data_IF_102577112133
#
_entry.id   IF_102577112133
#
_cell.length_a   1.000
_cell.length_b   1.000
_cell.length_c   1.000
_cell.angle_alpha   90.00
_cell.angle_beta   90.00
_cell.angle_gamma   90.00
#
_symmetry.space_group_name_H-M   'P 1'
#
loop_
_entity.id
_entity.type
_entity.pdbx_description
1 polymer ?
#
# COMPACT_ATOMS: atom_id res chain seq x y z
N UNK A 1 -8.91 3.92 11.02
CA UNK A 1 -7.81 3.38 9.80
C UNK A 1 -6.63 4.62 9.41
N UNK A 2 -7.57 5.60 8.95
CA UNK A 2 -6.75 7.18 8.37
C UNK A 2 -5.77 7.14 9.24
N UNK A 3 -5.72 7.33 10.35
CA UNK A 3 -4.88 8.19 10.99
C UNK A 3 -3.45 6.76 11.71
N UNK A 4 -3.51 6.15 11.52
CA UNK A 4 -2.42 4.80 11.26
C UNK A 4 -1.95 4.51 10.27
N UNK A 5 -2.51 5.17 8.94
CA UNK A 5 -1.80 5.35 7.72
C UNK A 5 -1.25 6.40 7.83
N UNK A 6 -1.53 7.85 8.24
CA UNK A 6 -0.96 9.03 8.16
C UNK A 6 0.36 8.87 8.82
N UNK A 7 0.35 8.00 10.33
CA UNK A 7 1.34 8.14 11.04
C UNK A 7 2.44 6.99 10.32
N UNK A 8 1.90 5.55 9.63
CA UNK A 8 3.12 4.84 8.61
C UNK A 8 3.70 5.99 7.85
N UNK A 9 3.56 6.81 7.23
CA UNK A 9 3.56 7.94 5.93
C UNK A 9 4.98 8.43 6.97
N UNK A 10 4.79 9.02 8.23
CA UNK A 10 5.98 9.69 8.76
C UNK A 10 6.92 8.81 9.62
N UNK A 11 6.57 6.80 9.12
CA UNK A 11 7.64 6.22 9.50
C UNK A 11 7.92 5.99 11.08
N UNK A 12 7.09 5.91 11.42
CA UNK A 12 6.72 5.53 13.04
C UNK A 12 6.72 3.61 13.47
N UNK A 13 7.93 3.41 14.04
CA UNK A 13 7.84 2.09 13.91
C UNK A 13 6.67 1.21 15.01
N UNK A 14 6.04 2.19 15.72
CA UNK A 14 4.89 1.80 16.69
C UNK A 14 3.60 1.61 15.91
N UNK A 15 3.40 2.48 14.48
CA UNK A 15 2.67 2.43 13.65
C UNK A 15 2.69 0.67 12.39
N UNK A 16 3.70 0.72 11.95
CA UNK A 16 4.65 -0.20 11.43
C UNK A 16 4.11 -1.82 11.89
N UNK A 17 4.17 -1.70 13.36
CA UNK A 17 3.66 -2.64 14.59
C UNK A 17 2.30 -3.12 14.63
N UNK A 18 2.12 -1.92 14.51
CA UNK A 18 0.33 -1.75 14.56
C UNK A 18 0.07 -2.28 13.65
N UNK A 19 0.08 -2.27 12.26
CA UNK A 19 -0.15 -2.57 10.91
C UNK A 19 -0.32 -3.77 10.88
N UNK A 20 1.22 -4.26 11.16
CA UNK A 20 1.53 -5.71 10.44
C UNK A 20 1.05 -6.56 11.88
N UNK A 21 0.20 -6.46 12.76
CA UNK A 21 -0.62 -7.03 14.22
C UNK A 21 -2.16 -6.90 13.34
N UNK A 22 -2.18 -5.87 12.78
CA UNK A 22 -4.02 -5.97 11.91
C UNK A 22 -4.28 -6.79 10.53
N UNK A 23 -2.87 -7.12 10.21
CA UNK A 23 -2.80 -7.59 8.24
C UNK A 23 -3.31 -9.06 9.31
N UNK A 24 -2.56 -9.88 10.06
CA UNK A 24 -3.54 -11.12 10.68
C UNK A 24 -4.41 -11.34 11.06
N UNK A 25 -5.55 -10.46 11.49
CA UNK A 25 -6.49 -11.06 11.20
C UNK A 25 -7.53 -10.25 10.20
N UNK A 26 -7.24 -9.52 9.71
CA UNK A 26 -7.72 -8.41 8.41
C UNK A 26 -7.80 -9.18 7.13
N UNK A 27 -8.78 -9.24 6.45
CA UNK A 27 -8.92 -9.34 4.99
C UNK A 27 -9.52 -8.01 3.94
N UNK A 28 -9.35 -7.24 5.21
CA UNK A 28 -9.27 -5.28 4.41
C UNK A 28 -8.19 -5.35 3.44
N UNK A 29 -8.27 -5.24 1.81
CA UNK A 29 -7.40 -5.13 0.92
C UNK A 29 -6.12 -3.68 1.48
N UNK A 30 -6.36 -2.98 1.73
CA UNK A 30 -5.76 -1.01 2.32
C UNK A 30 -4.93 -1.87 3.49
N UNK A 31 -5.50 -2.78 4.45
CA UNK A 31 -4.33 -3.08 5.55
C UNK A 31 -3.37 -3.92 5.31
N UNK A 32 -3.63 -4.95 4.08
CA UNK A 32 -3.06 -6.24 3.76
C UNK A 32 -1.46 -5.55 2.94
N UNK A 33 -2.03 -4.44 2.02
CA UNK A 33 -1.08 -3.71 1.16
C UNK A 33 -0.22 -2.69 2.23
N UNK A 34 -0.67 -2.32 2.98
CA UNK A 34 -0.30 -1.25 4.06
C UNK A 34 1.37 -2.18 4.86
N UNK A 35 0.82 -3.33 5.56
CA UNK A 35 1.56 -4.52 5.97
C UNK A 35 2.57 -4.74 4.82
N UNK A 36 2.19 -5.14 3.49
CA UNK A 36 3.38 -5.45 2.36
C UNK A 36 4.51 -4.43 2.08
N UNK A 37 4.10 -3.15 2.23
CA UNK A 37 5.19 -2.20 2.24
C UNK A 37 6.26 -2.48 3.04
N UNK A 38 6.14 -2.82 4.88
CA UNK A 38 6.75 -2.97 5.54
C UNK A 38 7.29 -4.42 6.04
N UNK A 39 6.84 -5.24 5.40
CA UNK A 39 6.79 -6.81 5.98
C UNK A 39 7.84 -7.41 5.00
N UNK A 40 8.80 -8.24 5.34
CA UNK A 40 9.54 -9.01 5.22
C UNK A 40 9.03 -9.91 3.74
N UNK A 41 7.77 -10.66 4.51
CA UNK A 41 6.67 -11.25 3.61
C UNK A 41 5.60 -10.96 2.98
N UNK A 42 6.32 -9.60 2.03
CA UNK A 42 5.68 -8.79 1.27
C UNK A 42 4.71 -9.71 0.60
N UNK A 43 5.09 -10.80 -0.52
CA UNK A 43 4.54 -10.79 -1.89
C UNK A 43 3.51 -11.81 -1.25
N UNK A 44 3.63 -12.67 0.07
CA UNK A 44 2.15 -13.59 0.59
C UNK A 44 1.32 -12.39 0.76
N UNK A 45 1.80 -11.28 1.50
CA UNK A 45 0.17 -10.34 1.53
C UNK A 45 -0.21 -10.03 0.73
N UNK A 46 0.82 -9.27 -0.10
CA UNK A 46 0.03 -8.75 -1.99
C UNK A 46 -0.85 -10.37 -2.47
N UNK A 47 0.04 -11.12 -2.58
CA UNK A 47 -1.42 -12.28 -2.99
C UNK A 47 -2.28 -12.32 -2.02
N UNK A 48 -2.52 -12.24 -0.79
CA UNK A 48 -3.82 -12.32 -0.13
C UNK A 48 -4.71 -10.80 -0.15
N UNK A 49 -3.88 -9.68 -0.23
CA UNK A 49 -4.72 -8.52 -0.50
C UNK A 49 -5.16 -8.77 -2.03
N UNK A 50 -4.06 -9.40 -3.33
CA UNK A 50 -5.27 -10.05 -4.34
C UNK A 50 -6.43 -10.37 -4.43
N UNK A 51 -6.57 -11.77 -3.85
CA UNK A 51 -7.44 -12.63 -3.40
C UNK A 51 -8.82 -12.01 -2.98
N UNK A 52 -8.57 -10.95 -1.94
CA UNK A 52 -9.84 -10.29 -1.17
C UNK A 52 -9.87 -9.47 -2.13
N UNK A 53 -9.29 -8.74 -2.95
CA UNK A 53 -10.09 -7.51 -3.86
C UNK A 53 -11.28 -7.48 -4.68
N UNK A 54 -12.00 -7.00 -3.73
CA UNK A 54 -13.94 -6.89 -4.40
C UNK A 54 -13.70 -5.95 -5.58
N UNK A 55 -12.84 -4.86 -5.61
CA UNK A 55 -13.23 -3.71 -5.98
C UNK A 55 -12.04 -3.47 -7.21
N UNK A 56 -12.47 -2.28 -8.56
CA UNK A 56 -11.36 -1.98 -9.06
C UNK A 56 -10.01 -0.79 -8.48
N UNK A 57 -10.61 -0.37 -7.39
CA UNK A 57 -10.13 0.18 -6.74
C UNK A 57 -8.95 -0.28 -5.87
N UNK A 58 -9.29 -1.47 -5.15
CA UNK A 58 -8.29 -2.54 -4.42
C UNK A 58 -7.71 -3.17 -5.41
N UNK A 59 -7.74 -3.58 -6.71
CA UNK A 59 -7.06 -4.41 -7.68
C UNK A 59 -6.02 -2.98 -7.79
N UNK A 60 -6.42 -1.82 -8.36
CA UNK A 60 -5.19 -0.88 -8.87
C UNK A 60 -4.25 -0.46 -7.69
N UNK A 61 -5.31 -0.53 -6.01
CA UNK A 61 -3.64 -0.93 -5.35
C UNK A 61 -3.17 -1.68 -5.15
N UNK A 62 -3.29 -2.77 -5.29
CA UNK A 62 -2.60 -3.78 -5.14
C UNK A 62 -1.10 -3.92 -6.22
N UNK A 63 -1.81 -3.82 -7.39
CA UNK A 63 -1.19 -3.40 -8.76
C UNK A 63 -0.11 -2.50 -8.30
N UNK A 64 0.22 -1.55 -7.84
CA UNK A 64 0.95 -0.01 -7.50
C UNK A 64 2.00 -0.59 -6.67
N UNK A 65 1.14 -1.12 -5.21
CA UNK A 65 2.29 -1.82 -4.22
C UNK A 65 3.23 -3.10 -5.10
N UNK A 66 2.50 -3.59 -5.88
CA UNK A 66 3.17 -4.65 -6.83
C UNK A 66 4.52 -4.16 -7.52
N UNK A 67 4.10 -3.33 -8.31
CA UNK A 67 5.09 -2.63 -9.32
C UNK A 67 6.03 -1.78 -8.24
N UNK A 68 5.66 -1.52 -7.15
CA UNK A 68 6.97 -0.47 -6.18
C UNK A 68 7.69 -1.45 -5.62
N UNK A 69 7.22 -2.41 -5.07
CA UNK A 69 7.85 -3.62 -4.60
C UNK A 69 9.28 -4.35 -6.01
N UNK A 70 9.16 -4.07 -6.69
CA UNK A 70 9.49 -4.44 -8.40
C UNK A 70 10.74 -3.53 -8.30
N UNK A 71 10.54 -2.30 -8.17
CA UNK A 71 11.16 -1.46 -8.12
C UNK A 71 10.94 -0.70 -9.87
N UNK A 72 9.89 -1.25 -10.24
CA UNK A 72 9.16 -0.37 -11.35
C UNK A 72 8.74 1.34 -11.56
N UNK A 73 9.41 2.10 -11.32
CA UNK A 73 9.20 3.33 -10.59
C UNK A 73 8.30 3.78 -12.00
N UNK A 74 8.57 3.92 -13.31
CA UNK A 74 7.76 4.69 -13.99
C UNK A 74 6.34 4.15 -14.13
N UNK A 75 6.24 2.89 -13.66
CA UNK A 75 5.16 1.99 -13.87
C UNK A 75 3.96 2.10 -12.56
N UNK A 76 5.02 2.67 -11.37
CA UNK A 76 4.34 2.80 -10.00
C UNK A 76 3.83 4.77 -10.68
N UNK A 77 4.44 5.47 -10.57
CA UNK A 77 4.24 6.82 -11.56
C UNK A 77 2.66 7.45 -12.13
N UNK A 78 2.43 6.30 -13.07
CA UNK A 78 1.56 6.15 -14.29
C UNK A 78 0.63 5.63 -13.55
N UNK A 79 0.29 4.50 -12.82
CA UNK A 79 -0.77 3.62 -12.39
C UNK A 79 -0.91 4.81 -11.11
N UNK A 80 -0.18 5.55 -9.95
CA UNK A 80 -0.74 5.97 -8.93
C UNK A 80 -1.22 7.30 -9.43
N UNK A 81 -0.52 7.81 -10.32
CA UNK A 81 -1.44 9.17 -11.44
C UNK A 81 -2.51 8.78 -11.19
N UNK A 82 -3.02 7.52 -11.92
CA UNK A 82 -4.22 7.13 -12.99
C UNK A 82 -5.46 7.29 -11.48
N UNK A 83 -4.79 6.40 -10.79
CA UNK A 83 -5.71 6.36 -9.38
C UNK A 83 -5.96 7.21 -8.49
N UNK A 84 -5.19 8.35 -8.33
CA UNK A 84 -5.17 9.66 -7.53
C UNK A 84 -6.36 10.30 -8.11
N UNK A 85 -6.08 10.48 -9.53
CA UNK A 85 -7.24 11.31 -10.17
C UNK A 85 -8.55 11.08 -10.02
N UNK A 86 -8.92 9.44 -9.48
CA UNK A 86 -10.51 9.16 -9.17
C UNK A 86 -10.47 8.78 -7.54
N UNK A 87 -9.30 8.52 -6.79
CA UNK A 87 -9.58 8.53 -5.43
C UNK A 87 -8.20 9.40 -4.70
N UNK A 88 -8.28 10.49 -4.84
CA UNK A 88 -7.21 12.03 -4.15
C UNK A 88 -6.95 11.39 -2.82
N UNK A 89 -8.17 11.20 -2.56
CA UNK A 89 -7.98 10.88 -0.67
C UNK A 89 -6.60 9.49 -0.37
N UNK A 90 -6.59 8.92 -1.44
CA UNK A 90 -5.74 7.66 -1.39
C UNK A 90 -4.11 8.02 -0.71
N UNK A 91 -3.83 8.52 0.80
CA UNK A 91 -2.84 8.71 1.82
C UNK A 91 -1.79 7.26 1.34
N UNK A 92 -2.29 6.04 1.03
CA UNK A 92 -1.50 4.71 0.91
C UNK A 92 -0.62 5.25 -0.50
N UNK A 93 -1.09 5.26 -1.52
CA UNK A 93 -0.91 6.12 -2.77
C UNK A 93 -0.01 7.01 -3.14
N UNK A 94 -0.57 7.87 -2.50
CA UNK A 94 0.44 9.30 -2.15
C UNK A 94 1.75 8.87 -1.47
N UNK A 95 1.81 8.14 -0.65
CA UNK A 95 3.18 7.89 0.30
C UNK A 95 4.00 6.70 -0.80
N UNK A 96 3.68 5.57 -1.47
CA UNK A 96 4.13 5.08 -2.25
C UNK A 96 4.80 6.14 -3.30
N UNK A 97 4.07 6.98 -4.34
CA UNK A 97 4.44 8.14 -5.40
C UNK A 97 5.40 8.64 -4.70
N UNK A 98 5.49 9.16 -3.64
CA UNK A 98 6.55 10.22 -2.64
C UNK A 98 8.04 9.21 -2.66
N UNK A 99 7.76 8.22 -2.46
CA UNK A 99 8.78 7.19 -2.46
C UNK A 99 10.21 7.34 -3.16
N UNK A 100 9.72 7.99 -4.06
CA UNK A 100 10.30 8.43 -5.48
C UNK A 100 11.85 9.49 -4.87
N UNK A 101 11.36 9.90 -4.00
CA UNK A 101 12.36 11.23 -3.47
C UNK A 101 13.79 10.99 -2.45
N UNK A 102 14.17 9.62 -2.24
CA UNK A 102 14.92 9.20 -1.05
C UNK A 102 15.07 7.63 -1.16
N UNK A 103 16.64 7.97 -2.19
CA UNK A 103 17.50 6.80 -1.90
C UNK A 103 18.66 7.11 -3.38
#
# INVERSE_FOLDING_TARGET
MDHLLSRLVVGDDAAVAAILRASRSSDDPLVLVAAALFAPDADALLARAEGVAATTRDRQLVAIAAAHRRGERDLVDALARDHLIDHPDNVLVAYIASRKEGA
#
